data_IF_971655841334
#
_entry.id   IF_971655841334
#
_cell.length_a   1.000
_cell.length_b   1.000
_cell.length_c   1.000
_cell.angle_alpha   90.00
_cell.angle_beta   90.00
_cell.angle_gamma   90.00
#
_symmetry.space_group_name_H-M   'P 1'
#
loop_
_entity.id
_entity.type
_entity.pdbx_description
1 polymer ?
#
# COMPACT_ATOMS: atom_id res chain seq x y z
N UNK A 1 -2.90 23.26 -31.62
CA UNK A 1 -2.44 21.91 -31.79
C UNK A 1 -1.19 21.56 -32.75
N UNK A 2 -0.29 20.82 -31.66
CA UNK A 2 1.05 20.29 -32.20
C UNK A 2 0.22 18.84 -32.71
N UNK A 3 0.64 18.28 -33.68
CA UNK A 3 0.37 17.05 -34.36
C UNK A 3 1.34 16.21 -33.08
N UNK A 4 0.70 14.90 -32.79
CA UNK A 4 1.71 13.83 -31.86
C UNK A 4 2.25 12.98 -33.10
N UNK A 5 3.02 13.07 -32.25
CA UNK A 5 4.47 12.55 -33.46
C UNK A 5 3.95 10.81 -33.53
N UNK A 6 4.22 9.99 -34.60
CA UNK A 6 4.05 8.64 -35.09
C UNK A 6 4.20 7.52 -34.06
N UNK A 7 5.22 8.23 -33.27
CA UNK A 7 5.95 7.82 -32.06
C UNK A 7 4.83 7.80 -30.70
N UNK A 8 4.11 8.74 -30.72
CA UNK A 8 3.09 9.15 -29.57
C UNK A 8 1.57 8.35 -29.85
N UNK A 9 1.72 8.02 -31.09
CA UNK A 9 0.72 7.29 -31.76
C UNK A 9 0.32 6.18 -31.47
N UNK A 10 1.91 5.35 -31.74
CA UNK A 10 2.46 4.07 -31.57
C UNK A 10 2.05 3.43 -30.33
N UNK A 11 2.76 4.58 -29.31
CA UNK A 11 3.03 3.77 -27.55
C UNK A 11 1.18 3.83 -27.22
N UNK A 12 0.58 4.96 -27.78
CA UNK A 12 -0.73 4.95 -27.22
C UNK A 12 -1.63 3.82 -27.40
N UNK A 13 -0.94 3.56 -28.86
CA UNK A 13 -1.92 1.89 -29.13
C UNK A 13 -1.47 0.88 -28.22
N UNK A 14 0.06 0.66 -28.32
CA UNK A 14 0.58 -0.13 -27.91
C UNK A 14 0.24 -0.66 -26.27
N UNK A 15 -0.24 0.44 -25.46
CA UNK A 15 -0.99 0.99 -24.12
C UNK A 15 -2.43 0.54 -23.75
N UNK A 16 -2.98 0.56 -25.24
CA UNK A 16 -4.17 0.42 -25.34
C UNK A 16 -4.61 -1.24 -25.77
N UNK A 17 -3.56 -2.05 -26.37
CA UNK A 17 -3.72 -2.97 -26.94
C UNK A 17 -3.14 -4.23 -25.86
N UNK A 18 -2.16 -3.93 -25.29
CA UNK A 18 -0.68 -4.59 -24.31
C UNK A 18 -1.46 -4.53 -22.94
N UNK A 19 -2.07 -5.29 -22.44
CA UNK A 19 -2.42 -5.71 -20.82
C UNK A 19 -1.09 -5.61 -19.86
N UNK A 20 -0.24 -5.24 -20.80
CA UNK A 20 1.39 -6.04 -19.91
C UNK A 20 2.48 -4.91 -19.96
N UNK A 21 1.48 -3.42 -21.13
CA UNK A 21 2.86 -2.89 -21.34
C UNK A 21 3.04 -2.10 -20.12
N UNK A 22 3.93 -2.31 -19.35
CA UNK A 22 5.05 -1.42 -18.05
C UNK A 22 5.74 -0.70 -18.99
N UNK A 23 5.55 0.28 -19.59
CA UNK A 23 6.33 1.11 -20.19
C UNK A 23 6.72 2.31 -19.56
N UNK A 24 7.85 3.11 -19.01
CA UNK A 24 8.31 4.14 -18.18
C UNK A 24 7.69 5.49 -18.76
N UNK A 25 7.02 5.93 -18.30
CA UNK A 25 6.57 6.24 -17.35
C UNK A 25 4.76 5.25 -17.07
N UNK A 26 4.79 4.83 -15.87
CA UNK A 26 3.51 4.27 -15.93
C UNK A 26 2.11 5.65 -15.68
N UNK A 27 1.11 5.80 -16.62
CA UNK A 27 0.14 6.67 -16.24
C UNK A 27 -0.70 6.29 -15.01
N UNK A 28 -0.37 6.39 -14.02
CA UNK A 28 -1.23 5.68 -12.51
C UNK A 28 -2.41 6.42 -12.33
N UNK A 29 -2.92 7.66 -13.14
CA UNK A 29 -3.75 8.62 -12.77
C UNK A 29 -3.53 9.76 -11.91
N UNK A 30 -4.58 10.20 -11.03
CA UNK A 30 -4.28 10.51 -10.01
C UNK A 30 -3.64 9.73 -9.12
N UNK A 31 -2.91 10.33 -7.97
CA UNK A 31 -2.20 9.78 -6.77
C UNK A 31 -3.46 8.97 -5.53
N UNK A 32 -3.13 7.89 -5.23
CA UNK A 32 -3.70 7.31 -4.03
C UNK A 32 -3.12 6.90 -2.84
N UNK A 33 -1.99 7.05 -3.07
CA UNK A 33 -1.29 7.26 -1.81
C UNK A 33 -1.20 8.44 -0.90
N UNK A 34 -2.31 7.38 0.48
CA UNK A 34 -2.35 8.55 1.50
C UNK A 34 -1.27 9.05 2.22
N UNK A 35 -0.93 9.93 2.68
CA UNK A 35 -0.36 10.46 3.27
C UNK A 35 -0.69 10.54 5.21
N UNK A 36 0.73 10.33 6.45
CA UNK A 36 -0.22 10.22 7.50
C UNK A 36 -0.09 12.03 7.80
N UNK A 37 -0.86 12.32 8.73
CA UNK A 37 -1.84 13.30 9.20
C UNK A 37 -1.80 13.43 10.39
N UNK A 38 -2.17 12.16 10.92
CA UNK A 38 -2.70 11.89 12.50
C UNK A 38 -3.14 10.69 12.50
N UNK A 39 -2.84 10.37 13.61
CA UNK A 39 -3.56 8.64 14.36
C UNK A 39 -5.18 8.65 14.39
N UNK A 40 -5.72 9.96 14.77
CA UNK A 40 -7.59 10.05 14.70
C UNK A 40 -8.23 9.61 13.40
N UNK A 41 -7.34 10.57 12.17
CA UNK A 41 -7.66 10.38 10.94
C UNK A 41 -6.87 8.73 10.54
N UNK A 42 -6.01 8.53 10.63
CA UNK A 42 -5.50 6.33 10.81
C UNK A 42 -6.74 5.43 10.88
N UNK A 43 -6.90 6.07 12.30
CA UNK A 43 -8.05 4.87 13.28
C UNK A 43 -9.16 5.47 12.60
N UNK A 44 -9.85 6.42 12.09
CA UNK A 44 -10.92 6.72 10.93
C UNK A 44 -11.03 5.72 9.45
N UNK A 45 -9.56 6.17 9.18
CA UNK A 45 -9.61 5.11 8.00
C UNK A 45 -9.53 3.50 8.29
N UNK A 46 -9.23 3.10 9.62
CA UNK A 46 -9.04 1.14 9.95
C UNK A 46 -10.79 0.91 9.93
N UNK A 47 -11.27 1.94 10.42
CA UNK A 47 -13.13 1.69 10.88
C UNK A 47 -13.48 1.72 9.40
N UNK A 48 -13.30 2.16 8.39
CA UNK A 48 -14.14 2.02 7.16
C UNK A 48 -13.87 0.08 6.84
N UNK A 49 -13.04 -0.56 7.29
CA UNK A 49 -12.99 -1.80 7.10
C UNK A 49 -11.96 -2.70 5.77
N UNK A 50 -12.04 -1.75 5.15
CA UNK A 50 -10.40 -2.06 4.34
C UNK A 50 -9.12 -2.12 5.00
N UNK A 51 -8.24 -3.07 4.23
CA UNK A 51 -6.85 -3.22 4.65
C UNK A 51 -6.40 -1.83 4.47
N UNK A 52 -5.29 -1.68 5.41
CA UNK A 52 -4.39 -0.16 4.94
C UNK A 52 -2.77 -1.19 4.98
N UNK A 53 -2.28 -0.21 3.88
CA UNK A 53 -0.89 -0.72 3.84
C UNK A 53 -0.27 0.20 4.50
N UNK A 54 0.23 0.44 5.40
CA UNK A 54 1.28 1.51 6.02
C UNK A 54 2.75 1.44 5.71
N UNK A 55 3.30 2.02 5.04
CA UNK A 55 4.28 1.82 4.93
C UNK A 55 5.47 3.07 5.94
N UNK A 56 6.20 2.77 6.38
CA UNK A 56 7.01 3.51 7.29
C UNK A 56 8.46 3.96 6.48
N UNK A 57 8.74 4.95 6.68
CA UNK A 57 9.99 5.83 5.85
C UNK A 57 10.60 6.93 6.81
N UNK A 58 11.86 6.86 6.05
CA UNK A 58 12.79 7.92 6.94
C UNK A 58 13.44 9.02 5.31
N UNK A 59 13.85 10.29 5.72
CA UNK A 59 14.06 10.89 4.74
C UNK A 59 15.22 10.09 3.94
N UNK A 60 15.58 9.36 2.99
CA UNK A 60 17.02 8.17 2.37
C UNK A 60 16.54 8.20 0.72
N UNK A 61 17.55 7.83 0.22
CA UNK A 61 17.39 7.75 -1.51
C UNK A 61 16.79 7.05 -1.51
N UNK A 62 16.74 5.41 -1.06
CA UNK A 62 16.36 4.20 -1.17
C UNK A 62 14.75 4.84 -1.10
N UNK A 63 14.09 5.42 -0.03
CA UNK A 63 13.02 5.86 0.02
C UNK A 63 12.36 6.64 -0.88
N UNK A 64 12.95 7.15 -2.09
CA UNK A 64 12.22 7.44 -3.40
C UNK A 64 12.24 6.56 -4.44
N UNK A 65 12.70 5.45 -4.25
CA UNK A 65 12.55 4.35 -5.61
C UNK A 65 11.72 3.34 -4.42
N UNK A 66 11.11 3.44 -3.23
CA UNK A 66 9.64 3.06 -2.59
C UNK A 66 8.62 3.31 -2.61
N UNK A 67 8.99 4.98 -2.61
CA UNK A 67 7.84 6.01 -2.87
C UNK A 67 6.94 5.69 -4.47
N UNK A 68 7.93 5.32 -5.07
CA UNK A 68 7.18 5.24 -6.41
C UNK A 68 6.43 3.62 -6.29
N UNK A 69 7.29 2.81 -6.02
CA UNK A 69 6.65 1.75 -5.84
C UNK A 69 4.92 1.40 -4.94
N UNK A 70 5.16 2.30 -4.08
CA UNK A 70 3.99 2.24 -3.59
C UNK A 70 2.86 2.96 -3.97
N UNK A 71 3.26 4.05 -4.99
CA UNK A 71 2.18 4.83 -5.79
C UNK A 71 1.73 3.76 -6.88
N UNK A 72 2.62 3.27 -7.61
CA UNK A 72 2.40 2.10 -8.35
C UNK A 72 0.98 0.85 -7.71
N UNK A 73 1.41 0.34 -6.86
CA UNK A 73 1.15 -0.37 -6.02
C UNK A 73 -0.33 0.35 -5.08
N UNK A 74 -0.58 1.52 -5.11
CA UNK A 74 -1.50 2.12 -4.42
C UNK A 74 -2.55 2.18 -6.00
N UNK A 75 -2.62 2.45 -6.77
CA UNK A 75 -3.19 2.53 -8.63
C UNK A 75 -3.70 1.51 -8.89
N UNK A 76 -2.74 0.41 -8.69
CA UNK A 76 -3.44 -1.12 -9.14
C UNK A 76 -4.14 -1.68 -7.64
N UNK A 77 -4.41 -1.64 -6.81
CA UNK A 77 -5.08 -1.96 -5.18
C UNK A 77 -6.15 -1.07 -5.27
N UNK A 78 -6.30 -0.21 -6.25
CA UNK A 78 -7.19 0.95 -5.26
C UNK A 78 -8.44 0.21 -6.12
N UNK A 79 -9.93 0.25 -5.68
CA UNK A 79 -10.70 0.82 -4.02
C UNK A 79 -10.07 0.09 -3.18
N UNK A 80 -9.52 -1.75 -3.18
CA UNK A 80 -9.88 -2.39 -2.30
C UNK A 80 -8.97 -2.35 -1.35
N UNK A 81 -7.86 -1.80 -1.51
CA UNK A 81 -6.45 -1.41 -0.43
C UNK A 81 -6.37 -0.60 -0.28
N UNK A 82 -5.85 0.66 0.53
CA UNK A 82 -5.23 1.32 0.98
C UNK A 82 -4.00 1.48 1.51
N UNK A 83 -3.12 2.29 0.58
CA UNK A 83 -1.96 2.13 0.71
C UNK A 83 -1.48 3.70 1.52
N UNK A 84 -1.18 3.91 2.84
CA UNK A 84 -0.56 5.32 3.23
C UNK A 84 1.11 5.07 3.74
N UNK A 85 1.36 6.27 3.38
CA UNK A 85 3.16 6.62 3.73
C UNK A 85 3.07 7.50 5.01
N UNK A 86 3.92 6.93 5.52
CA UNK A 86 4.21 8.01 7.25
C UNK A 86 5.66 7.78 7.30
N UNK A 87 6.04 9.73 7.21
CA UNK A 87 7.48 9.77 7.63
C UNK A 87 7.77 9.98 9.07
N UNK A 88 8.89 9.15 9.35
CA UNK A 88 8.88 8.88 10.61
C UNK A 88 9.63 10.36 11.64
N UNK A 89 10.41 10.63 11.06
CA UNK A 89 10.98 12.14 11.28
C UNK A 89 9.80 12.90 11.56
N UNK A 90 8.70 12.92 10.55
CA UNK A 90 7.77 14.39 11.38
C UNK A 90 6.98 13.80 12.06
N UNK A 91 6.96 12.40 12.73
CA UNK A 91 5.59 12.19 13.82
C UNK A 91 6.26 10.64 14.48
N UNK A 92 7.32 11.27 15.10
CA UNK A 92 8.08 10.23 16.02
C UNK A 92 7.18 8.95 16.95
N UNK A 93 6.24 10.20 17.65
CA UNK A 93 5.65 9.32 18.55
C UNK A 93 4.78 8.29 17.94
N UNK A 94 3.85 8.21 16.54
CA UNK A 94 3.55 6.97 15.87
C UNK A 94 4.32 6.19 15.60
N UNK A 95 5.62 6.33 15.26
CA UNK A 95 6.96 5.40 15.06
C UNK A 95 7.44 4.48 16.42
N UNK A 96 8.08 5.31 16.54
CA UNK A 96 8.92 4.91 18.45
C UNK A 96 8.35 3.48 18.59
N UNK A 97 6.52 3.67 18.96
CA UNK A 97 5.84 2.26 18.86
C UNK A 97 6.14 0.80 18.27
N UNK A 98 6.58 0.83 17.26
CA UNK A 98 7.54 -0.14 16.72
C UNK A 98 8.41 -0.53 17.04
N UNK A 99 9.45 -0.05 17.65
CA UNK A 99 10.86 -0.07 17.83
C UNK A 99 11.48 -0.99 16.21
N UNK A 100 11.45 -0.62 15.65
CA UNK A 100 11.83 -1.24 14.49
C UNK A 100 13.43 -0.15 14.26
N UNK A 101 14.33 -0.66 13.95
CA UNK A 101 15.35 0.14 12.93
C UNK A 101 15.89 -0.21 11.27
N UNK A 102 15.11 -0.97 10.51
CA UNK A 102 15.27 -1.23 9.29
C UNK A 102 14.26 -0.66 8.74
N UNK A 103 14.65 0.38 8.19
CA UNK A 103 13.54 1.31 7.51
C UNK A 103 14.12 1.35 5.74
N UNK A 104 12.95 1.74 4.80
CA UNK A 104 11.95 1.70 4.70
C UNK A 104 10.95 0.24 5.12
N UNK A 105 9.81 -0.15 6.37
CA UNK A 105 9.24 -0.97 6.16
C UNK A 105 7.83 -0.92 6.54
N UNK A 106 7.10 -1.94 5.75
CA UNK A 106 5.81 -1.76 5.53
C UNK A 106 4.92 -2.93 6.58
N UNK A 107 4.08 -2.21 6.95
CA UNK A 107 3.12 -3.42 8.47
C UNK A 107 1.50 -3.53 7.28
N UNK A 108 1.14 -4.32 7.46
CA UNK A 108 -0.65 -4.39 6.60
C UNK A 108 -1.17 -4.50 7.72
N UNK A 109 -2.22 -3.63 7.86
CA UNK A 109 -3.40 -3.43 9.07
C UNK A 109 -4.51 -3.96 8.49
N UNK A 110 -5.14 -5.06 8.55
CA UNK A 110 -6.33 -5.69 8.49
C UNK A 110 -6.94 -6.45 9.60
N UNK A 111 -8.26 -5.57 9.67
CA UNK A 111 -9.30 -5.98 10.49
C UNK A 111 -10.35 -7.38 9.85
N UNK A 112 -10.40 -8.47 9.73
CA UNK A 112 -11.20 -9.26 9.42
C UNK A 112 -12.62 -9.01 10.00
N UNK A 113 -13.35 -8.72 9.31
CA UNK A 113 -15.03 -9.39 9.94
C UNK A 113 -15.04 -10.16 9.83
N UNK A 114 -14.50 -11.61 9.88
CA UNK A 114 -14.44 -12.74 10.86
C UNK A 114 -13.54 -13.53 11.65
N UNK A 115 -12.89 -11.89 12.64
CA UNK A 115 -12.05 -12.08 13.96
C UNK A 115 -13.49 -12.50 15.10
N UNK A 116 -14.49 -11.93 14.70
CA UNK A 116 -15.50 -12.92 15.91
C UNK A 116 -15.35 -14.30 16.31
N UNK A 117 -15.32 -15.03 15.39
CA UNK A 117 -15.35 -16.45 15.51
C UNK A 117 -14.01 -17.40 15.76
N UNK A 118 -12.97 -17.07 15.60
CA UNK A 118 -11.56 -17.45 15.75
C UNK A 118 -11.07 -17.04 17.70
N UNK A 119 -11.76 -17.73 18.50
CA UNK A 119 -11.39 -17.43 19.82
C UNK A 119 -9.90 -17.96 20.27
N UNK A 120 -9.67 -17.26 21.06
CA UNK A 120 -8.20 -17.40 22.02
C UNK A 120 -6.91 -17.74 21.15
N UNK A 121 -6.25 -16.71 20.89
CA UNK A 121 -4.57 -16.07 21.27
C UNK A 121 -4.65 -14.62 20.24
N UNK A 122 -4.69 -13.77 22.06
CA UNK A 122 -4.34 -12.30 21.91
C UNK A 122 -3.11 -11.94 21.30
N UNK A 123 -2.66 -12.39 20.02
CA UNK A 123 -1.46 -11.78 19.59
C UNK A 123 -1.47 -10.30 20.49
N UNK A 124 0.25 -9.94 21.22
CA UNK A 124 0.24 -8.79 21.69
C UNK A 124 -0.09 -6.90 20.45
N UNK A 125 0.01 -7.77 18.97
CA UNK A 125 -0.12 -6.48 18.79
C UNK A 125 -1.50 -6.08 17.79
N UNK A 126 -2.81 -7.12 18.75
CA UNK A 126 -4.25 -6.20 18.43
C UNK A 126 -4.16 -5.34 19.51
N UNK A 127 -3.64 -5.25 20.63
CA UNK A 127 -4.07 -4.24 22.00
C UNK A 127 -4.20 -2.93 21.60
N UNK A 128 -3.26 -1.92 20.88
CA UNK A 128 -3.75 -1.01 20.16
C UNK A 128 -5.32 -0.47 19.37
N UNK A 129 -5.03 -0.56 18.49
CA UNK A 129 -6.39 -0.64 17.42
C UNK A 129 -6.93 -1.80 16.46
N UNK A 130 -7.50 -2.53 17.66
CA UNK A 130 -8.31 -3.92 17.36
C UNK A 130 -8.32 -4.18 15.43
N UNK A 131 -6.69 -4.17 15.22
CA UNK A 131 -6.67 -5.08 14.04
C UNK A 131 -5.36 -5.71 14.02
N UNK A 132 -5.70 -6.76 13.11
CA UNK A 132 -4.71 -7.86 13.17
C UNK A 132 -3.26 -7.11 12.12
N UNK A 133 -2.20 -6.67 12.72
CA UNK A 133 -1.02 -6.01 12.48
C UNK A 133 0.15 -7.17 11.75
N UNK A 134 0.29 -7.41 10.31
CA UNK A 134 0.66 -8.34 9.68
C UNK A 134 2.24 -7.59 9.39
N UNK A 135 2.98 -8.25 9.81
CA UNK A 135 4.83 -7.72 9.24
C UNK A 135 4.69 -7.52 7.28
N UNK A 136 5.32 -7.42 6.71
CA UNK A 136 5.42 -7.62 4.76
C UNK A 136 7.41 -7.88 5.07
N UNK A 137 6.99 -9.05 4.71
CA UNK A 137 8.08 -9.36 4.31
C UNK A 137 8.35 -9.92 3.07
N UNK A 138 7.74 -9.43 2.25
CA UNK A 138 7.94 -9.83 0.71
C UNK A 138 8.21 -8.53 -0.18
N UNK A 139 8.77 -9.20 -1.11
CA UNK A 139 9.75 -8.17 -2.11
C UNK A 139 8.61 -7.18 -2.18
N UNK A 140 9.09 -5.65 -2.13
CA UNK A 140 8.59 -4.08 -2.52
C UNK A 140 8.40 -4.22 -3.75
N UNK A 141 7.35 -5.01 -4.16
CA UNK A 141 6.44 -4.43 -5.83
C UNK A 141 4.90 -5.23 -5.32
N UNK A 142 4.54 -4.63 -6.86
CA UNK A 142 3.21 -4.41 -6.57
C UNK A 142 3.02 -6.32 -7.01
N UNK A 143 3.88 -7.01 -7.53
CA UNK A 143 4.01 -8.36 -7.51
C UNK A 143 3.82 -9.09 -6.15
N UNK A 144 4.76 -8.70 -5.00
CA UNK A 144 4.94 -9.22 -3.84
C UNK A 144 3.87 -8.89 -3.23
N UNK A 145 3.03 -7.66 -2.88
CA UNK A 145 1.77 -7.37 -1.97
C UNK A 145 0.49 -7.91 -3.02
N UNK A 146 0.60 -8.35 -4.28
CA UNK A 146 -0.22 -9.36 -4.89
C UNK A 146 -0.28 -10.74 -4.19
N UNK A 147 0.69 -11.15 -3.71
CA UNK A 147 1.44 -12.86 -3.22
C UNK A 147 0.78 -12.71 -1.83
N UNK A 148 1.48 -11.42 -1.49
CA UNK A 148 0.81 -11.28 0.33
C UNK A 148 -0.76 -11.47 0.54
N UNK A 149 -1.43 -11.01 -0.65
CA UNK A 149 -2.63 -10.11 -0.02
C UNK A 149 -3.27 -12.02 -0.05
N UNK A 150 -3.25 -12.28 -1.53
CA UNK A 150 -3.38 -13.94 -1.85
C UNK A 150 -3.49 -15.03 -0.80
N UNK A 151 -2.35 -14.47 -0.49
CA UNK A 151 -2.19 -15.96 0.62
C UNK A 151 -2.62 -15.87 2.25
N UNK A 152 -3.33 -14.62 2.23
CA UNK A 152 -3.61 -14.19 3.53
C UNK A 152 -5.61 -13.56 3.49
N UNK A 153 -5.73 -14.25 2.37
CA UNK A 153 -7.10 -14.05 1.68
C UNK A 153 -7.77 -13.04 1.68
N UNK A 154 -7.01 -11.76 1.46
CA UNK A 154 -7.33 -10.42 1.45
C UNK A 154 -7.82 -10.33 0.18
N UNK A 155 -9.11 -10.06 -0.28
CA UNK A 155 -9.45 -9.54 -1.28
C UNK A 155 -9.22 -7.97 -2.24
N UNK A 156 -7.98 -8.78 -2.43
CA UNK A 156 -7.30 -7.19 -3.28
C UNK A 156 -7.93 -6.74 -4.57
N UNK A 157 -8.20 -7.42 -5.38
CA UNK A 157 -9.39 -7.25 -6.61
C UNK A 157 -10.68 -8.60 -6.38
N UNK A 158 -12.00 -7.60 -6.57
CA UNK A 158 -12.88 -8.35 -6.95
C UNK A 158 -12.65 -9.70 -8.46
N UNK A 159 -13.13 -10.54 -8.58
CA UNK A 159 -13.47 -11.52 -9.31
C UNK A 159 -13.81 -11.02 -10.34
N UNK A 160 -13.46 -10.35 -11.72
CA UNK A 160 -13.71 -10.15 -13.06
C UNK A 160 -13.67 -11.47 -13.95
#
# INVERSE_FOLDING_TARGET
MGDSSFFDRMINHVRSTSKYYTGYPKDLGPSRLLHFTSEREFVQLLHQGYPVVVAFSIRCNYAKHFDKVLEEAAAEFYPNVKFMRVECPKYPGFCITRQRKDYPFVEIFHSPQHAANQGRIADPNITKYSVKVLPFDYDVSAYGFREFFKKHGIRASDPK
#
